data_IF_097914964105
#
_entry.id   IF_097914964105
#
_cell.length_a   1.000
_cell.length_b   1.000
_cell.length_c   1.000
_cell.angle_alpha   90.00
_cell.angle_beta   90.00
_cell.angle_gamma   90.00
#
_symmetry.space_group_name_H-M   'P 1'
#
loop_
_entity.id
_entity.type
_entity.pdbx_description
1 polymer ?
#
# COMPACT_ATOMS: atom_id res chain seq x y z
N UNK A 1 -9.87 -11.74 -5.60
CA UNK A 1 -10.10 -11.01 -4.38
C UNK A 1 -9.90 -9.76 -4.85
N UNK A 2 -9.54 -9.03 -5.54
CA UNK A 2 -9.24 -7.94 -6.56
C UNK A 2 -9.04 -6.62 -5.95
N UNK A 3 -8.44 -6.40 -4.61
CA UNK A 3 -8.68 -5.64 -3.48
C UNK A 3 -7.17 -4.61 -3.92
N UNK A 4 -6.90 -4.19 -5.07
CA UNK A 4 -6.16 -3.03 -5.23
C UNK A 4 -7.08 -2.02 -5.49
N UNK A 5 -6.87 -1.07 -4.10
CA UNK A 5 -8.02 0.39 -3.79
C UNK A 5 -7.84 1.32 -4.65
N UNK A 6 -6.14 1.61 -4.97
CA UNK A 6 -5.68 2.42 -5.98
C UNK A 6 -4.12 2.40 -6.07
N UNK A 7 -3.89 2.49 -7.05
CA UNK A 7 -2.30 3.10 -7.14
C UNK A 7 -1.98 4.74 -7.98
N UNK A 8 -0.76 4.77 -7.76
CA UNK A 8 -0.22 6.28 -7.95
C UNK A 8 0.96 6.45 -8.06
N UNK A 9 1.97 6.75 -9.63
CA UNK A 9 3.02 6.44 -9.63
C UNK A 9 3.69 7.69 -9.04
N UNK A 10 4.91 7.46 -7.86
CA UNK A 10 5.57 8.55 -7.43
C UNK A 10 7.21 8.66 -8.10
N UNK A 11 7.32 7.86 -8.94
CA UNK A 11 8.57 7.38 -9.53
C UNK A 11 8.58 7.07 -11.09
N UNK A 12 9.17 6.36 -11.65
CA UNK A 12 9.43 6.02 -12.95
C UNK A 12 9.67 4.16 -12.39
N UNK A 13 9.99 3.89 -11.11
CA UNK A 13 9.82 2.17 -10.60
C UNK A 13 8.67 2.39 -9.39
N UNK A 14 8.48 3.29 -8.82
CA UNK A 14 7.95 3.52 -7.40
C UNK A 14 6.77 3.93 -7.54
N UNK A 15 5.39 2.95 -7.04
CA UNK A 15 4.29 3.35 -7.35
C UNK A 15 3.92 3.75 -5.27
N UNK A 16 2.80 4.20 -5.30
CA UNK A 16 2.59 4.18 -3.92
C UNK A 16 0.85 3.43 -4.17
N UNK A 17 0.72 3.04 -2.99
CA UNK A 17 -0.58 2.03 -2.98
C UNK A 17 -1.44 1.75 -1.93
N UNK A 18 -2.34 1.83 -2.01
CA UNK A 18 -3.47 1.50 -0.95
C UNK A 18 -4.61 -0.31 -1.31
N UNK A 19 -3.58 -0.72 0.29
CA UNK A 19 -4.42 -1.95 0.00
C UNK A 19 -4.40 -2.55 1.28
N UNK A 20 -4.56 -3.88 0.91
CA UNK A 20 -3.88 -5.09 2.11
C UNK A 20 -2.12 -5.77 2.04
N UNK A 21 -1.65 -5.88 2.99
CA UNK A 21 -0.47 -6.43 2.66
C UNK A 21 -0.76 -7.86 3.34
N UNK A 22 0.40 -8.53 2.55
CA UNK A 22 0.81 -10.08 2.77
C UNK A 22 1.40 -10.35 3.87
N UNK A 23 1.27 -11.87 4.22
CA UNK A 23 2.35 -12.49 5.45
C UNK A 23 3.89 -12.07 5.43
N UNK A 24 4.13 -12.03 4.19
CA UNK A 24 5.56 -11.81 3.98
C UNK A 24 6.21 -10.41 3.96
N UNK A 25 5.07 -9.76 3.87
CA UNK A 25 4.91 -8.13 4.17
C UNK A 25 5.14 -7.82 5.93
N UNK A 26 4.05 -8.39 6.06
CA UNK A 26 3.90 -8.49 7.67
C UNK A 26 4.78 -8.97 8.33
N UNK A 27 5.63 -10.52 8.14
CA UNK A 27 7.03 -10.20 8.75
C UNK A 27 8.23 -9.59 8.77
N UNK A 28 8.04 -9.04 7.58
CA UNK A 28 9.39 -8.05 7.10
C UNK A 28 9.27 -6.52 8.20
N UNK A 29 8.12 -6.31 8.08
CA UNK A 29 7.45 -4.85 8.52
C UNK A 29 8.08 -5.40 10.16
N UNK A 30 7.70 -6.13 10.93
CA UNK A 30 7.69 -6.30 12.20
C UNK A 30 9.53 -6.92 12.28
N UNK A 31 9.67 -7.25 11.32
CA UNK A 31 11.33 -7.49 11.36
C UNK A 31 12.35 -5.98 11.23
N UNK A 32 11.66 -5.21 10.08
CA UNK A 32 12.19 -3.70 10.50
C UNK A 32 11.33 -2.92 11.86
N UNK A 33 11.18 -3.42 12.66
CA UNK A 33 10.84 -2.63 14.15
C UNK A 33 8.94 -1.54 13.68
N UNK A 34 8.30 -2.12 12.46
CA UNK A 34 6.94 -1.72 12.43
C UNK A 34 6.17 -2.86 12.86
N UNK A 35 5.39 -2.45 14.28
CA UNK A 35 4.20 -3.04 14.28
C UNK A 35 3.15 -3.76 13.50
N UNK A 36 2.95 -4.51 12.77
CA UNK A 36 1.60 -4.63 11.71
C UNK A 36 1.03 -5.67 12.15
N UNK A 37 -0.13 -6.05 11.76
CA UNK A 37 -0.80 -6.99 12.24
C UNK A 37 -1.33 -7.92 11.61
N UNK A 38 -1.33 -7.46 9.72
CA UNK A 38 -1.76 -7.94 8.84
C UNK A 38 -3.04 -7.76 8.71
N UNK A 39 -3.80 -7.29 9.68
CA UNK A 39 -5.35 -6.85 8.87
C UNK A 39 -5.62 -5.85 8.78
N UNK A 40 -6.87 -5.38 8.12
CA UNK A 40 -7.29 -4.07 7.37
C UNK A 40 -6.13 -4.29 6.24
N UNK A 41 -6.12 -2.33 6.03
CA UNK A 41 -5.98 -1.55 4.62
C UNK A 41 -4.42 -0.94 5.11
N UNK A 42 -3.63 -0.82 4.28
CA UNK A 42 -2.51 0.05 4.47
C UNK A 42 -1.70 1.16 3.28
N UNK A 43 -1.30 1.83 3.39
CA UNK A 43 -0.82 2.70 3.03
C UNK A 43 1.26 1.99 2.52
N UNK A 44 1.01 2.20 1.51
CA UNK A 44 2.95 1.40 1.43
C UNK A 44 3.16 2.18 -0.16
N UNK A 45 4.49 1.81 -0.45
CA UNK A 45 5.31 1.98 -1.66
C UNK A 45 6.04 0.41 -1.87
N UNK A 46 5.41 0.28 -3.54
CA UNK A 46 6.12 -0.60 -4.00
C UNK A 46 6.93 -0.46 -4.83
N UNK A 47 8.03 -0.98 -5.35
CA UNK A 47 9.04 -0.71 -6.63
C UNK A 47 8.23 -1.80 -7.84
N UNK A 48 7.97 -1.18 -8.79
CA UNK A 48 6.88 -2.18 -10.01
C UNK A 48 8.51 -2.81 -10.47
N UNK A 49 9.51 -2.19 -10.68
CA UNK A 49 10.67 -2.71 -11.30
C UNK A 49 11.57 -3.89 -10.54
N UNK A 50 11.08 -3.88 -9.39
CA UNK A 50 11.99 -4.95 -8.52
C UNK A 50 10.70 -5.45 -7.26
N UNK A 51 9.83 -6.53 -8.24
CA UNK A 51 8.30 -7.18 -7.37
C UNK A 51 8.70 -8.26 -6.43
N UNK A 52 10.15 -8.32 -6.39
CA UNK A 52 10.53 -9.48 -5.09
C UNK A 52 11.14 -8.73 -4.27
N UNK A 53 10.96 -7.17 -4.37
CA UNK A 53 11.20 -6.44 -2.81
C UNK A 53 10.41 -6.08 -2.01
N UNK A 54 10.46 -6.21 -0.44
CA UNK A 54 9.05 -5.95 0.82
C UNK A 54 8.73 -4.27 0.26
N UNK A 55 7.43 -4.37 0.21
CA UNK A 55 6.50 -3.08 0.15
C UNK A 55 7.44 -2.11 1.15
N UNK A 56 7.49 -0.71 1.36
CA UNK A 56 7.65 -0.11 2.51
C UNK A 56 5.89 0.33 3.06
N UNK A 57 5.82 0.19 3.78
CA UNK A 57 4.41 0.31 4.85
C UNK A 57 4.68 1.62 5.81
N UNK A 58 3.69 3.30 4.98
CA UNK A 58 4.03 4.35 5.43
C UNK A 58 2.93 4.58 6.56
N UNK A 59 1.10 3.87 6.14
CA UNK A 59 0.91 3.96 7.55
C UNK A 59 -0.51 2.70 7.47
N UNK A 60 -0.95 2.45 8.36
CA UNK A 60 -2.46 1.84 8.35
C UNK A 60 -3.62 2.55 8.41
N UNK A 61 -4.65 2.59 7.32
CA UNK A 61 -5.82 2.90 7.80
C UNK A 61 -6.80 2.40 9.02
N UNK A 62 -7.61 3.37 9.71
CA UNK A 62 -8.60 2.59 10.58
C UNK A 62 -9.65 1.89 10.21
N UNK A 63 -9.85 2.38 9.11
CA UNK A 63 -10.94 1.57 8.27
C UNK A 63 -11.02 1.12 7.02
N UNK A 64 -12.17 0.48 6.24
CA UNK A 64 -11.82 0.18 5.18
C UNK A 64 -12.28 1.86 4.23
N UNK A 65 -13.24 2.57 4.86
CA UNK A 65 -14.26 3.69 4.49
C UNK A 65 -13.31 4.88 4.06
N UNK A 66 -12.24 4.61 4.93
CA UNK A 66 -11.05 5.93 4.83
C UNK A 66 -10.09 5.57 3.85
N UNK A 67 -9.70 3.96 3.39
CA UNK A 67 -8.88 3.57 2.48
C UNK A 67 -9.60 3.69 1.03
N UNK A 68 -10.74 3.75 1.28
CA UNK A 68 -11.55 4.27 -0.11
C UNK A 68 -11.95 5.19 -0.41
N UNK A 69 -11.55 6.04 0.48
CA UNK A 69 -12.03 7.82 0.68
C UNK A 69 -10.72 8.40 -0.28
N UNK A 70 -9.45 7.83 0.51
CA UNK A 70 -7.89 8.16 0.13
C UNK A 70 -8.10 7.72 -1.22
N UNK A 71 -8.46 6.44 -1.51
CA UNK A 71 -8.17 5.59 -2.78
C UNK A 71 -8.75 6.21 -4.30
N UNK A 72 -9.88 6.84 -3.67
CA UNK A 72 -10.56 7.85 -5.05
C UNK A 72 -9.87 9.08 -4.88
N UNK A 73 -9.08 9.82 -3.81
CA UNK A 73 -8.20 11.34 -4.19
C UNK A 73 -7.26 10.91 -4.98
N UNK A 74 -6.42 9.67 -4.78
CA UNK A 74 -5.14 9.37 -5.78
C UNK A 74 -5.90 8.91 -6.41
N UNK A 75 -6.95 8.40 -7.45
CA UNK A 75 -7.36 7.90 -8.61
C UNK A 75 -8.31 9.54 -8.99
N UNK A 76 -8.36 10.23 -8.89
CA UNK A 76 -9.03 11.30 -9.22
C UNK A 76 -7.68 12.36 -9.66
N UNK A 77 -6.48 11.81 -9.86
CA UNK A 77 -5.01 12.64 -9.79
C UNK A 77 -4.68 12.06 -11.03
N UNK A 78 -4.95 10.61 -11.30
CA UNK A 78 -4.25 10.31 -12.59
C UNK A 78 -5.26 10.29 -14.24
N UNK A 79 -5.97 11.60 -13.94
CA UNK A 79 -6.95 11.77 -14.88
C UNK A 79 -6.64 13.24 -15.38
N UNK A 80 -5.30 14.14 -15.50
CA UNK A 80 -5.01 15.58 -15.84
C UNK A 80 -3.65 15.20 -16.80
#
# INVERSE_FOLDING_TARGET
MDEYFASLPVTNATVICVGGITTREVQQANDDGIAVDGSGYYLFLANEAEPKQPIQILAKFVSEREAGRFARLLSSRSAA
#
